data_IF_802388006337
#
_entry.id   IF_802388006337
#
_cell.length_a   1.000
_cell.length_b   1.000
_cell.length_c   1.000
_cell.angle_alpha   90.00
_cell.angle_beta   90.00
_cell.angle_gamma   90.00
#
_symmetry.space_group_name_H-M   'P 1'
#
loop_
_entity.id
_entity.type
_entity.pdbx_description
1 polymer ?
#
# COMPACT_ATOMS: atom_id res chain seq x y z
N UNK A 1 -22.85 17.46 47.98
CA UNK A 1 -22.43 17.49 46.33
C UNK A 1 -23.23 16.51 45.96
N UNK A 2 -23.75 16.75 45.15
CA UNK A 2 -25.41 16.41 44.05
C UNK A 2 -24.57 14.92 43.53
N UNK A 3 -25.26 13.62 43.84
CA UNK A 3 -25.00 12.36 42.69
C UNK A 3 -25.26 12.38 41.90
N UNK A 4 -25.61 13.65 40.57
CA UNK A 4 -26.07 13.88 39.79
C UNK A 4 -25.04 14.58 39.29
N UNK A 5 -23.93 15.32 39.71
CA UNK A 5 -23.17 16.35 39.21
C UNK A 5 -21.84 14.96 39.12
N UNK A 6 -21.86 14.50 40.36
CA UNK A 6 -20.64 12.82 40.32
C UNK A 6 -20.57 12.33 39.41
N UNK A 7 -22.31 11.90 38.76
CA UNK A 7 -22.42 10.82 37.36
C UNK A 7 -21.48 11.27 36.43
N UNK A 8 -22.28 12.81 36.36
CA UNK A 8 -22.14 13.32 34.87
C UNK A 8 -20.02 13.94 34.85
N UNK A 9 -19.80 13.97 36.01
CA UNK A 9 -18.02 14.10 35.66
C UNK A 9 -17.49 12.74 35.64
N UNK A 10 -18.53 11.94 35.64
CA UNK A 10 -17.46 10.16 35.66
C UNK A 10 -17.37 10.05 34.98
N UNK A 11 -18.80 10.20 33.59
CA UNK A 11 -19.20 10.00 32.60
C UNK A 11 -18.49 11.01 31.30
N UNK A 12 -17.88 11.88 31.62
CA UNK A 12 -16.97 12.79 30.98
C UNK A 12 -15.65 12.33 30.74
N UNK A 13 -15.14 12.16 32.21
CA UNK A 13 -13.87 11.48 32.27
C UNK A 13 -13.88 9.90 31.67
N UNK A 14 -14.92 9.38 31.77
CA UNK A 14 -14.59 7.75 30.85
C UNK A 14 -14.79 8.23 29.48
N UNK A 15 -15.75 9.02 28.94
CA UNK A 15 -15.33 9.99 27.56
C UNK A 15 -14.36 10.05 26.98
N UNK A 16 -13.16 10.91 27.90
CA UNK A 16 -12.60 11.09 27.58
C UNK A 16 -11.33 10.20 27.32
N UNK A 17 -11.22 8.74 28.01
CA UNK A 17 -10.59 8.06 28.08
C UNK A 17 -10.30 7.31 26.88
N UNK A 18 -11.20 7.40 26.10
CA UNK A 18 -11.58 6.64 24.95
C UNK A 18 -10.74 7.02 23.40
N UNK A 19 -10.94 8.28 23.93
CA UNK A 19 -10.10 9.33 22.77
C UNK A 19 -8.42 9.11 23.22
N UNK A 20 -7.98 8.59 23.94
CA UNK A 20 -6.16 8.23 24.50
C UNK A 20 -5.89 6.68 23.74
N UNK A 21 -7.22 6.08 22.99
CA UNK A 21 -6.65 4.40 22.89
C UNK A 21 -5.74 5.01 21.39
N UNK A 22 -4.49 4.54 21.76
CA UNK A 22 -3.80 4.44 20.46
C UNK A 22 -4.11 3.78 19.49
N UNK A 23 -4.48 4.72 18.08
CA UNK A 23 -4.86 3.71 17.03
C UNK A 23 -3.86 3.09 16.45
N UNK A 24 -3.84 1.54 16.18
CA UNK A 24 -3.24 0.91 15.20
C UNK A 24 -2.45 1.44 14.60
N UNK A 25 -1.03 2.09 14.61
CA UNK A 25 -0.23 2.36 13.62
C UNK A 25 0.42 1.11 13.13
N UNK A 26 0.66 1.23 11.84
CA UNK A 26 0.52 -0.26 10.73
C UNK A 26 2.37 0.57 10.88
N UNK A 27 3.21 0.30 11.80
CA UNK A 27 4.92 0.41 11.64
C UNK A 27 5.13 -1.10 10.85
N UNK A 28 5.99 -0.36 9.97
CA UNK A 28 7.02 -2.00 9.10
C UNK A 28 7.20 -2.81 10.16
N UNK A 29 6.77 -4.19 10.72
CA UNK A 29 8.03 -4.96 11.60
C UNK A 29 8.06 -6.06 10.53
N UNK A 30 8.88 -5.79 9.19
CA UNK A 30 8.99 -7.30 8.66
C UNK A 30 10.68 -7.82 8.93
N UNK A 31 10.38 -8.98 8.95
CA UNK A 31 11.70 -9.78 9.21
C UNK A 31 12.98 -9.50 8.35
N UNK A 32 13.94 -8.64 8.13
CA UNK A 32 14.48 -8.49 7.02
C UNK A 32 15.38 -9.99 6.75
N UNK A 33 15.10 -10.10 5.51
CA UNK A 33 16.13 -11.24 5.24
C UNK A 33 17.54 -10.99 5.06
N UNK A 34 18.33 -11.88 5.21
CA UNK A 34 19.84 -11.75 5.51
C UNK A 34 20.50 -12.99 4.52
N UNK A 35 19.61 -14.45 4.25
CA UNK A 35 20.14 -15.40 3.40
C UNK A 35 19.96 -14.90 2.06
N UNK A 36 21.02 -14.75 0.88
CA UNK A 36 20.50 -14.57 -0.19
C UNK A 36 20.04 -15.62 -1.10
N UNK A 37 20.24 -17.32 -0.81
CA UNK A 37 19.72 -18.29 -1.18
C UNK A 37 18.19 -18.16 -0.68
N UNK A 38 17.79 -18.42 0.59
CA UNK A 38 16.59 -18.19 0.62
C UNK A 38 15.76 -17.15 0.12
N UNK A 39 16.63 -16.27 0.05
CA UNK A 39 15.93 -14.69 -0.58
C UNK A 39 15.13 -15.49 -1.78
N UNK A 40 16.03 -15.69 -2.62
CA UNK A 40 16.23 -16.72 -3.98
C UNK A 40 14.59 -17.35 -4.20
N UNK A 41 15.04 -18.18 -3.05
CA UNK A 41 13.52 -19.11 -3.27
C UNK A 41 12.63 -19.08 -2.81
N UNK A 42 12.20 -17.45 -1.81
CA UNK A 42 11.06 -16.66 -1.29
C UNK A 42 10.83 -16.40 -2.26
N UNK A 43 11.54 -15.68 -3.47
CA UNK A 43 11.10 -14.06 -4.54
C UNK A 43 10.94 -15.18 -5.49
N UNK A 44 9.34 -14.64 -6.12
CA UNK A 44 8.81 -14.80 -7.38
C UNK A 44 9.92 -14.45 -8.62
N UNK A 45 10.61 -12.95 -8.55
CA UNK A 45 12.51 -12.98 -9.86
C UNK A 45 13.16 -12.06 -8.79
N UNK A 46 14.46 -12.66 -9.31
CA UNK A 46 15.79 -12.19 -9.04
C UNK A 46 16.56 -11.75 -10.03
N UNK A 47 16.87 -10.39 -10.32
CA UNK A 47 17.04 -9.94 -11.14
C UNK A 47 18.37 -8.34 -10.86
N UNK A 48 19.14 -8.30 -11.70
CA UNK A 48 20.02 -7.23 -11.81
C UNK A 48 19.41 -6.04 -13.22
N UNK A 49 19.21 -4.60 -12.45
CA UNK A 49 18.61 -4.29 -13.86
C UNK A 49 18.97 -2.76 -13.54
N UNK A 50 19.14 -1.73 -14.49
CA UNK A 50 19.12 -0.38 -14.80
C UNK A 50 17.58 0.39 -14.55
N UNK A 51 17.46 1.14 -13.34
CA UNK A 51 16.17 2.12 -13.54
C UNK A 51 16.11 3.18 -14.46
N UNK A 52 15.13 2.59 -15.74
CA UNK A 52 14.93 3.58 -16.89
C UNK A 52 14.12 4.60 -16.17
N UNK A 53 12.45 4.37 -15.33
CA UNK A 53 12.13 5.30 -15.39
C UNK A 53 11.28 5.29 -13.91
N UNK A 54 10.54 6.39 -13.30
CA UNK A 54 10.01 6.01 -11.98
C UNK A 54 8.26 6.48 -11.79
N UNK A 55 7.74 6.25 -11.65
CA UNK A 55 6.43 7.03 -11.60
C UNK A 55 5.31 6.13 -10.44
N UNK A 56 4.36 7.29 -10.28
CA UNK A 56 3.16 7.22 -9.21
C UNK A 56 2.28 5.87 -9.87
N UNK A 57 1.64 5.17 -8.94
CA UNK A 57 0.79 4.38 -9.12
C UNK A 57 -0.26 3.97 -8.25
N UNK A 58 -1.32 4.39 -8.51
CA UNK A 58 -2.52 4.55 -7.29
C UNK A 58 -2.95 3.50 -7.90
N UNK A 59 -3.64 2.68 -7.15
CA UNK A 59 -4.50 1.28 -6.95
C UNK A 59 -5.64 1.77 -5.92
N UNK A 60 -7.11 1.47 -6.81
CA UNK A 60 -8.42 1.73 -6.23
C UNK A 60 -8.58 -0.03 -5.28
N UNK A 61 -8.69 -0.23 -4.45
CA UNK A 61 -9.62 -1.13 -3.35
C UNK A 61 -10.41 -0.69 -2.61
N UNK A 62 -11.40 -1.02 -4.14
CA UNK A 62 -12.89 -0.72 -3.38
C UNK A 62 -13.17 0.60 -2.48
N UNK A 63 -12.55 1.71 -3.18
CA UNK A 63 -12.69 3.02 -3.08
C UNK A 63 -11.29 3.40 -1.78
N UNK A 64 -10.77 2.64 -1.20
CA UNK A 64 -9.79 3.44 -0.75
C UNK A 64 -8.12 2.96 -1.90
N UNK A 65 -8.08 4.39 -1.87
CA UNK A 65 -6.52 4.35 -2.77
C UNK A 65 -5.17 4.34 -2.26
N UNK A 66 -4.62 2.65 -2.07
CA UNK A 66 -3.39 2.77 -2.44
C UNK A 66 -2.33 3.30 -3.29
N UNK A 67 -1.19 4.19 -2.42
CA UNK A 67 -0.33 4.73 -3.50
C UNK A 67 0.85 4.06 -3.27
N UNK A 68 1.51 3.77 -4.53
CA UNK A 68 2.72 2.82 -5.03
C UNK A 68 3.83 3.35 -5.94
N UNK A 69 4.73 3.30 -5.75
CA UNK A 69 5.64 3.92 -6.91
C UNK A 69 5.94 2.61 -7.82
N UNK A 70 5.93 2.57 -8.84
CA UNK A 70 6.18 1.78 -10.13
C UNK A 70 7.29 2.03 -10.61
N UNK A 71 8.32 0.96 -10.62
CA UNK A 71 10.01 1.33 -11.16
C UNK A 71 10.38 0.21 -12.50
N UNK A 72 10.37 1.10 -13.50
CA UNK A 72 10.62 0.30 -14.81
C UNK A 72 12.45 0.41 -14.87
N UNK A 73 12.73 -0.86 -15.02
CA UNK A 73 14.12 -1.47 -15.31
C UNK A 73 14.17 -1.88 -16.39
N UNK A 74 15.11 -1.63 -16.90
CA UNK A 74 16.18 -2.48 -18.10
C UNK A 74 16.90 -3.85 -17.09
N UNK A 75 16.39 -4.97 -17.62
CA UNK A 75 17.67 -5.94 -16.81
C UNK A 75 18.33 -6.31 -17.80
N UNK A 76 18.93 -6.50 -17.22
CA UNK A 76 21.06 -6.81 -17.11
C UNK A 76 21.35 -8.66 -17.25
N UNK A 77 20.81 -8.87 -15.59
CA UNK A 77 20.89 -10.10 -15.49
C UNK A 77 20.02 -11.07 -14.61
N UNK A 78 19.59 -12.19 -14.61
CA UNK A 78 18.53 -13.06 -13.93
C UNK A 78 19.01 -14.29 -13.44
N UNK A 79 18.69 -13.97 -11.77
CA UNK A 79 18.79 -15.51 -11.21
C UNK A 79 17.36 -16.26 -10.98
N UNK A 80 16.40 -15.76 -11.21
CA UNK A 80 15.02 -16.39 -10.91
C UNK A 80 13.99 -15.52 -11.85
N UNK A 81 13.05 -15.94 -12.34
CA UNK A 81 12.24 -16.11 -12.68
C UNK A 81 11.64 -14.43 -13.59
N UNK A 82 12.76 -14.02 -14.45
CA UNK A 82 12.70 -12.92 -15.12
C UNK A 82 13.48 -13.38 -16.50
N UNK A 83 13.11 -13.54 -17.15
CA UNK A 83 13.36 -13.85 -18.85
C UNK A 83 13.49 -12.62 -19.65
N UNK A 84 12.63 -11.29 -19.23
CA UNK A 84 12.44 -10.46 -20.00
C UNK A 84 13.28 -9.11 -19.98
N UNK A 85 13.73 -8.53 -20.82
CA UNK A 85 14.57 -7.26 -21.12
C UNK A 85 14.03 -6.19 -20.44
N UNK A 86 12.73 -6.19 -20.17
CA UNK A 86 12.63 -5.18 -19.04
C UNK A 86 11.28 -5.35 -17.85
N UNK A 87 11.09 -4.69 -16.89
CA UNK A 87 10.55 -5.42 -15.61
C UNK A 87 9.73 -3.93 -15.34
N UNK A 88 8.80 -4.51 -14.66
CA UNK A 88 7.53 -3.22 -13.66
C UNK A 88 7.92 -3.94 -12.41
N UNK A 89 8.35 -2.97 -11.32
CA UNK A 89 8.40 -3.74 -9.91
C UNK A 89 7.98 -2.43 -8.91
N UNK A 90 6.98 -2.80 -8.58
CA UNK A 90 5.53 -2.08 -7.51
C UNK A 90 6.48 -2.05 -6.27
N UNK A 91 6.31 -0.66 -5.38
CA UNK A 91 6.91 -0.79 -4.29
C UNK A 91 6.32 -0.11 -3.44
N UNK A 92 6.48 0.53 -1.89
CA UNK A 92 5.49 1.26 -1.08
C UNK A 92 5.86 2.79 -0.92
N UNK A 93 5.41 3.41 -0.80
CA UNK A 93 5.86 5.30 -0.44
C UNK A 93 7.32 5.27 0.27
N UNK A 94 7.97 5.00 0.01
CA UNK A 94 9.56 4.84 1.59
C UNK A 94 9.53 4.24 2.34
N UNK A 95 10.60 4.39 3.38
CA UNK A 95 11.02 3.89 4.39
C UNK A 95 9.32 3.28 5.01
N UNK A 96 9.01 4.71 5.65
CA UNK A 96 7.93 4.62 6.75
C UNK A 96 6.78 3.36 6.08
N UNK A 97 6.84 2.86 5.15
CA UNK A 97 5.72 2.39 3.88
C UNK A 97 6.10 0.80 4.06
N UNK A 98 7.47 0.82 3.63
CA UNK A 98 8.51 -0.59 3.94
C UNK A 98 8.47 -0.49 2.21
N UNK A 99 8.48 0.79 1.71
CA UNK A 99 9.04 1.15 0.32
C UNK A 99 10.14 0.70 -0.16
N UNK A 100 10.93 0.42 -0.71
CA UNK A 100 12.94 0.65 -1.35
C UNK A 100 12.63 1.77 -2.27
N UNK A 101 13.28 2.98 -1.93
CA UNK A 101 13.68 4.09 -2.91
C UNK A 101 14.52 3.69 -3.81
N UNK A 102 14.35 3.65 -4.78
CA UNK A 102 15.28 3.82 -6.09
C UNK A 102 15.51 5.13 -6.95
N UNK A 103 16.89 5.24 -7.04
CA UNK A 103 17.64 6.13 -8.43
C UNK A 103 17.25 6.11 -9.47
N UNK A 104 16.90 6.86 -9.99
CA UNK A 104 16.63 6.72 -11.62
C UNK A 104 18.12 6.88 -12.45
N UNK A 105 18.59 5.94 -13.13
CA UNK A 105 19.66 5.75 -14.22
C UNK A 105 20.66 4.78 -13.14
N UNK A 106 20.74 4.56 -11.89
CA UNK A 106 21.01 3.28 -11.20
C UNK A 106 20.70 2.28 -11.40
N UNK A 107 21.66 1.30 -10.96
CA UNK A 107 22.01 -0.42 -10.87
C UNK A 107 21.66 -1.42 -9.95
N UNK A 108 20.79 -1.85 -9.75
CA UNK A 108 19.89 -2.29 -8.14
C UNK A 108 19.99 -3.74 -8.45
N UNK A 109 20.38 -4.72 -7.75
CA UNK A 109 19.66 -6.02 -7.29
C UNK A 109 18.80 -5.73 -6.96
N UNK A 110 17.35 -6.66 -7.44
CA UNK A 110 15.90 -6.59 -7.06
C UNK A 110 15.49 -8.14 -6.89
N UNK A 111 14.88 -8.28 -5.95
CA UNK A 111 14.48 -9.29 -5.08
C UNK A 111 13.13 -9.07 -5.19
N UNK A 112 11.94 -9.49 -6.21
CA UNK A 112 10.56 -9.83 -6.45
C UNK A 112 9.98 -10.41 -5.63
N UNK A 113 8.86 -10.63 -5.45
CA UNK A 113 7.61 -11.30 -4.60
C UNK A 113 6.71 -10.79 -5.46
N UNK A 114 5.45 -11.85 -5.38
CA UNK A 114 4.47 -11.59 -6.09
C UNK A 114 3.03 -11.36 -4.54
N UNK A 115 2.82 -10.43 -4.21
CA UNK A 115 2.20 -10.14 -2.53
C UNK A 115 0.67 -10.02 -3.19
N UNK A 116 0.35 -9.53 -3.85
CA UNK A 116 -1.58 -9.12 -4.21
C UNK A 116 -1.77 -10.08 -5.75
N UNK A 117 -2.53 -10.77 -5.94
CA UNK A 117 -2.86 -11.53 -6.51
C UNK A 117 -4.37 -10.98 -7.32
N UNK A 118 -4.17 -9.93 -6.56
CA UNK A 118 -5.59 -9.16 -7.87
C UNK A 118 -4.35 -8.44 -8.58
N UNK A 119 -3.22 -7.49 -8.52
CA UNK A 119 -2.70 -7.05 -9.83
C UNK A 119 -1.78 -8.12 -10.18
N UNK A 120 -1.53 -8.89 -9.93
CA UNK A 120 -0.42 -9.56 -10.75
C UNK A 120 0.91 -9.34 -11.15
N UNK A 121 1.10 -8.08 -10.29
CA UNK A 121 2.74 -7.31 -10.28
C UNK A 121 3.58 -7.82 -9.52
N UNK A 122 5.11 -7.74 -9.91
CA UNK A 122 6.11 -8.04 -8.85
C UNK A 122 6.12 -6.85 -7.85
N UNK A 123 6.39 -6.91 -6.77
CA UNK A 123 6.47 -6.48 -5.85
C UNK A 123 8.24 -6.23 -4.73
N UNK A 124 8.63 -5.14 -4.52
CA UNK A 124 9.66 -5.25 -3.69
C UNK A 124 9.10 -4.14 -2.46
N UNK A 125 10.36 -4.20 -1.42
CA UNK A 125 10.58 -3.53 0.03
C UNK A 125 11.33 -3.62 0.38
N UNK A 126 11.52 -2.41 1.50
CA UNK A 126 13.30 -2.81 2.30
C UNK A 126 13.48 -3.19 3.25
N UNK A 127 12.47 -4.44 3.23
CA UNK A 127 12.11 -5.31 4.17
C UNK A 127 13.41 -6.74 3.54
N UNK A 128 13.00 -6.47 1.86
CA UNK A 128 13.79 -7.36 0.98
C UNK A 128 15.24 -7.25 0.83
N UNK A 129 16.00 -8.37 0.37
CA UNK A 129 17.39 -8.17 0.28
C UNK A 129 17.86 -7.32 -1.15
N UNK A 130 16.69 -6.44 -1.93
CA UNK A 130 17.05 -5.33 -2.93
C UNK A 130 18.20 -4.20 -2.38
N UNK A 131 18.93 -4.17 -3.42
CA UNK A 131 20.11 -2.95 -3.03
C UNK A 131 20.52 -2.17 -4.47
N UNK A 132 21.40 -1.19 -3.88
CA UNK A 132 22.46 -0.76 -5.22
C UNK A 132 23.33 -2.02 -5.53
N UNK A 133 23.36 -2.36 -7.07
CA UNK A 133 24.07 -3.63 -7.11
C UNK A 133 25.86 -3.45 -6.87
N UNK A 134 26.40 -2.33 -6.52
CA UNK A 134 27.47 -1.40 -6.22
C UNK A 134 28.08 -2.15 -4.85
N UNK A 135 26.76 -2.53 -3.68
CA UNK A 135 26.53 -2.88 -2.82
C UNK A 135 25.93 -4.21 -2.27
N UNK A 136 26.16 -5.19 -3.44
CA UNK A 136 25.54 -6.41 -3.64
C UNK A 136 26.72 -7.86 -3.59
N UNK A 137 28.03 -7.04 -3.29
CA UNK A 137 28.75 -8.04 -3.46
C UNK A 137 28.25 -9.67 -2.83
N UNK A 138 27.82 -9.63 -1.65
CA UNK A 138 28.26 -10.83 -0.66
C UNK A 138 26.79 -11.76 -1.24
N UNK A 139 25.61 -10.69 -1.68
CA UNK A 139 24.63 -11.89 -2.68
C UNK A 139 25.23 -12.27 -3.92
N UNK A 140 25.47 -11.54 -4.40
CA UNK A 140 26.15 -11.92 -5.69
C UNK A 140 26.94 -12.86 -5.97
N UNK A 141 28.16 -12.95 -4.58
CA UNK A 141 29.18 -14.33 -4.55
C UNK A 141 28.79 -15.64 -3.95
N UNK A 142 27.16 -15.28 -2.87
CA UNK A 142 25.94 -16.58 -2.90
C UNK A 142 25.57 -17.05 -4.22
N UNK A 143 24.75 -16.14 -4.84
CA UNK A 143 24.07 -16.55 -6.06
C UNK A 143 24.82 -17.17 -7.11
N UNK A 144 26.03 -16.74 -7.16
CA UNK A 144 26.70 -17.09 -8.83
C UNK A 144 26.35 -15.72 -10.05
N UNK A 145 26.60 -16.71 -11.38
CA UNK A 145 26.42 -15.39 -12.22
C UNK A 145 25.22 -16.15 -12.39
N UNK A 146 24.22 -14.45 -12.47
CA UNK A 146 23.13 -14.71 -13.47
C UNK A 146 23.19 -14.54 -14.94
N UNK A 147 21.52 -15.00 -15.29
CA UNK A 147 22.00 -15.27 -17.19
C UNK A 147 21.03 -13.52 -17.97
N UNK A 148 21.33 -13.74 -19.34
CA UNK A 148 21.03 -12.34 -19.42
C UNK A 148 19.20 -12.87 -19.86
N UNK A 149 18.49 -12.07 -20.12
CA UNK A 149 17.23 -11.92 -20.49
C UNK A 149 17.04 -12.23 -21.77
N UNK A 150 16.17 -13.07 -22.33
CA UNK A 150 16.13 -14.08 -23.66
C UNK A 150 15.00 -12.91 -24.65
N UNK A 151 13.99 -12.90 -23.59
CA UNK A 151 12.91 -11.92 -23.91
C UNK A 151 13.03 -10.65 -24.21
N UNK A 152 12.60 -10.13 -25.59
CA UNK A 152 12.82 -8.61 -26.02
C UNK A 152 11.08 -7.87 -25.56
N UNK A 153 11.23 -7.45 -24.53
CA UNK A 153 10.19 -6.38 -23.92
C UNK A 153 10.62 -5.05 -24.23
N UNK A 154 9.13 -4.26 -24.32
CA UNK A 154 9.38 -2.96 -24.11
C UNK A 154 7.94 -2.77 -22.83
N UNK A 155 7.99 -2.15 -22.32
CA UNK A 155 7.19 -1.45 -21.13
C UNK A 155 6.54 -0.54 -20.95
N UNK A 156 7.21 0.56 -22.01
CA UNK A 156 7.14 1.63 -21.92
C UNK A 156 5.84 2.11 -21.66
N UNK A 157 5.42 1.66 -23.02
CA UNK A 157 3.35 2.06 -23.02
C UNK A 157 2.39 1.67 -21.94
N UNK A 158 3.10 0.43 -21.01
CA UNK A 158 3.02 0.07 -20.12
C UNK A 158 2.47 0.97 -19.09
N UNK A 159 3.93 1.42 -18.87
CA UNK A 159 4.52 2.67 -17.96
C UNK A 159 3.66 3.48 -18.47
N UNK A 160 3.08 4.37 -19.64
CA UNK A 160 2.79 5.48 -20.11
C UNK A 160 0.98 5.37 -19.61
N UNK A 161 0.33 3.65 -19.63
CA UNK A 161 -0.95 3.37 -19.42
C UNK A 161 -1.15 3.54 -17.90
N UNK A 162 -0.30 3.58 -16.82
CA UNK A 162 -0.66 3.38 -15.62
C UNK A 162 -0.87 5.24 -15.10
N UNK A 163 0.18 5.77 -15.69
CA UNK A 163 0.14 7.53 -15.47
C UNK A 163 -1.51 7.27 -15.99
N UNK A 164 -2.16 7.34 -16.65
CA UNK A 164 -3.64 7.34 -16.94
C UNK A 164 -4.45 6.42 -15.90
N UNK A 165 -4.66 5.67 -16.19
CA UNK A 165 -5.09 4.82 -15.05
C UNK A 165 -5.22 5.41 -13.46
N UNK A 166 -4.27 6.08 -13.12
CA UNK A 166 -4.27 6.60 -11.43
C UNK A 166 -4.96 8.06 -11.56
N UNK A 167 -5.56 8.67 -12.83
CA UNK A 167 -5.99 9.53 -12.68
C UNK A 167 -7.72 9.47 -12.79
N UNK A 168 -8.08 8.05 -13.29
CA UNK A 168 -9.53 7.12 -13.26
C UNK A 168 -9.82 6.58 -11.91
N UNK A 169 -8.71 6.14 -11.34
CA UNK A 169 -8.61 5.90 -9.83
C UNK A 169 -9.13 7.01 -8.55
N UNK A 170 -8.13 7.81 -9.00
CA UNK A 170 -8.58 9.20 -8.38
C UNK A 170 -9.87 9.66 -8.12
N UNK A 171 -10.95 9.86 -9.60
CA UNK A 171 -11.62 10.39 -10.12
C UNK A 171 -13.14 8.94 -9.47
N UNK A 172 -13.03 7.83 -9.44
CA UNK A 172 -14.01 7.00 -8.76
C UNK A 172 -13.54 6.86 -7.56
N UNK A 173 -12.22 7.14 -6.96
CA UNK A 173 -12.47 7.32 -5.13
C UNK A 173 -12.71 8.31 -4.92
N UNK A 174 -12.91 9.51 -5.45
CA UNK A 174 -14.13 11.04 -5.11
C UNK A 174 -15.64 10.58 -5.51
N UNK A 175 -15.37 9.70 -6.24
CA UNK A 175 -17.19 9.48 -5.99
C UNK A 175 -17.91 8.52 -5.56
N UNK A 176 -16.48 7.95 -5.18
CA UNK A 176 -17.37 6.40 -4.26
C UNK A 176 -17.29 7.25 -2.93
N UNK A 177 -16.55 8.59 -2.28
CA UNK A 177 -16.49 9.17 -1.16
C UNK A 177 -17.69 9.94 -1.32
N UNK A 178 -18.07 10.81 -2.09
CA UNK A 178 -18.81 11.72 -2.18
C UNK A 178 -19.98 11.20 -2.18
N UNK A 179 -20.69 10.36 -3.02
CA UNK A 179 -21.88 9.72 -4.00
C UNK A 179 -22.35 8.35 -2.46
N UNK A 180 -21.70 7.84 -2.40
CA UNK A 180 -21.94 6.50 -1.82
C UNK A 180 -21.80 6.12 -0.29
N UNK A 181 -20.68 6.98 -0.06
CA UNK A 181 -20.53 7.19 1.65
C UNK A 181 -21.44 8.09 2.40
N UNK A 182 -21.85 8.67 1.77
CA UNK A 182 -22.83 10.09 2.05
C UNK A 182 -24.65 9.97 1.97
N UNK A 183 -24.53 8.54 1.22
CA UNK A 183 -25.92 8.37 1.44
C UNK A 183 -26.35 7.47 2.23
N UNK A 184 -25.45 6.85 2.79
CA UNK A 184 -24.94 5.54 4.03
C UNK A 184 -24.94 6.77 5.15
N UNK A 185 -24.59 7.08 5.59
CA UNK A 185 -24.63 8.97 6.48
C UNK A 185 -25.89 9.69 6.77
N UNK A 186 -26.21 10.00 5.68
CA UNK A 186 -27.46 10.43 5.34
C UNK A 186 -28.80 9.26 5.87
N UNK A 187 -28.84 8.19 5.63
CA UNK A 187 -29.85 7.32 5.90
C UNK A 187 -29.52 7.09 7.44
N UNK A 188 -28.74 7.35 8.28
CA UNK A 188 -28.00 6.87 9.46
C UNK A 188 -28.87 7.98 9.91
N UNK A 189 -28.39 9.45 9.97
CA UNK A 189 -28.74 10.91 10.44
C UNK A 189 -30.65 10.79 10.46
N UNK A 190 -30.88 10.04 9.33
CA UNK A 190 -32.32 10.04 8.99
C UNK A 190 -33.14 9.31 10.08
N UNK A 191 -32.80 8.20 10.52
CA UNK A 191 -33.25 7.14 11.16
C UNK A 191 -33.20 8.08 12.39
N UNK A 192 -31.86 8.55 13.14
CA UNK A 192 -31.62 9.64 14.49
C UNK A 192 -32.65 10.03 14.83
N UNK A 193 -32.99 10.93 13.72
CA UNK A 193 -33.98 12.02 13.55
C UNK A 193 -35.45 11.49 13.90
N UNK A 194 -35.91 10.55 13.17
CA UNK A 194 -37.10 9.88 12.97
C UNK A 194 -37.28 8.92 14.64
N UNK A 195 -36.31 8.61 15.38
CA UNK A 195 -36.14 7.44 16.47
C UNK A 195 -36.47 9.30 17.51
N UNK A 196 -35.37 10.17 17.13
CA UNK A 196 -35.85 11.56 18.60
C UNK A 196 -36.80 12.11 18.51
N UNK A 197 -37.51 12.31 17.35
CA UNK A 197 -38.79 13.13 16.86
C UNK A 197 -39.80 12.47 17.60
N UNK A 198 -39.88 10.60 17.45
CA UNK A 198 -40.57 9.75 18.39
C UNK A 198 -41.11 9.86 19.45
N UNK A 199 -39.47 9.65 20.14
CA UNK A 199 -39.13 10.11 21.62
C UNK A 199 -39.89 11.11 22.08
N UNK A 200 -39.74 12.19 21.65
CA UNK A 200 -39.93 13.90 21.85
C UNK A 200 -41.88 13.87 22.17
N UNK A 201 -42.48 13.03 20.86
CA UNK A 201 -43.62 12.94 20.73
C UNK A 201 -44.27 12.22 21.64
N UNK A 202 -43.50 11.27 22.06
CA UNK A 202 -44.71 10.12 23.14
C UNK A 202 -44.11 10.65 24.23
N UNK A 203 -43.06 11.77 24.48
CA UNK A 203 -43.28 12.23 25.93
C UNK A 203 -43.96 13.77 26.39
N UNK A 204 -44.20 14.35 24.98
CA UNK A 204 -45.21 15.32 25.17
C UNK A 204 -46.79 14.89 25.40
N UNK A 205 -47.05 13.31 24.64
CA UNK A 205 -48.15 12.82 24.92
C UNK A 205 -48.77 12.19 26.71
N UNK A 206 -47.20 11.32 26.72
CA UNK A 206 -47.45 11.56 28.43
C UNK A 206 -47.88 12.71 29.60
N UNK A 207 -47.62 13.74 29.04
CA UNK A 207 -47.81 14.86 29.93
C UNK A 207 -48.52 15.52 29.51
N UNK A 208 -49.60 15.41 28.95
CA UNK A 208 -50.80 15.64 28.48
C UNK A 208 -51.74 14.27 28.96
#
# INVERSE_FOLDING_TARGET
MNRIVMALSFVIMLSGIILILPSKSYACSCELQTDPIQAVEQSKAVFAGKVLAIEPKVLDINGILDHQIAVHFAVEKSWKGMNQTQAIVLTKLGEPSCGYTFGQGETYLVFAYDYDFKTNMLQTSSCSLTKKLTNATVELSKMGQGVEPIENVSLKSKMDTMTYTNKWAILKAIYHRLVRYHLLEFAQVGVIVVIGAGLLLMRARRKS
#
